data_IF_362558215542
#
_entry.id   IF_362558215542
#
_cell.length_a   1.000
_cell.length_b   1.000
_cell.length_c   1.000
_cell.angle_alpha   90.00
_cell.angle_beta   90.00
_cell.angle_gamma   90.00
#
_symmetry.space_group_name_H-M   'P 1'
#
loop_
_entity.id
_entity.type
_entity.pdbx_description
1 polymer ?
#
# COMPACT_ATOMS: atom_id res chain seq x y z
N UNK A 1 -19.37 -42.14 -74.77
CA UNK A 1 -18.23 -41.03 -74.86
C UNK A 1 -18.47 -39.60 -74.09
N UNK A 2 -18.71 -39.77 -72.88
CA UNK A 2 -19.18 -38.93 -72.30
C UNK A 2 -17.72 -38.04 -71.39
N UNK A 3 -17.83 -36.96 -72.29
CA UNK A 3 -16.57 -35.81 -71.55
C UNK A 3 -16.94 -35.02 -70.43
N UNK A 4 -16.90 -35.30 -69.03
CA UNK A 4 -17.06 -34.62 -67.86
C UNK A 4 -15.85 -32.79 -67.88
N UNK A 5 -16.16 -31.93 -67.60
CA UNK A 5 -15.36 -30.75 -67.58
C UNK A 5 -15.43 -30.30 -66.00
N UNK A 6 -14.45 -30.97 -65.60
CA UNK A 6 -14.34 -30.64 -64.26
C UNK A 6 -14.00 -28.64 -63.80
N UNK A 7 -14.75 -28.29 -63.53
CA UNK A 7 -14.61 -26.66 -63.24
C UNK A 7 -14.37 -26.44 -61.93
N UNK A 8 -12.48 -26.54 -61.23
CA UNK A 8 -12.69 -26.00 -60.05
C UNK A 8 -12.85 -24.05 -59.96
N UNK A 9 -13.95 -23.76 -59.61
CA UNK A 9 -14.28 -22.47 -59.04
C UNK A 9 -13.41 -22.16 -57.76
N UNK A 10 -12.86 -21.39 -57.51
CA UNK A 10 -11.59 -21.06 -56.61
C UNK A 10 -12.40 -20.29 -55.83
N UNK A 11 -13.90 -20.61 -54.70
CA UNK A 11 -14.28 -20.20 -53.79
C UNK A 11 -13.08 -19.41 -53.09
N UNK A 12 -13.37 -18.22 -53.11
CA UNK A 12 -11.89 -16.97 -52.77
C UNK A 12 -12.49 -17.17 -51.14
N UNK A 13 -11.89 -17.90 -50.30
CA UNK A 13 -11.32 -18.01 -49.05
C UNK A 13 -10.82 -16.66 -48.42
N UNK A 14 -11.30 -15.61 -48.48
CA UNK A 14 -10.68 -14.19 -48.05
C UNK A 14 -10.36 -14.37 -46.41
N UNK A 15 -10.06 -15.09 -46.02
CA UNK A 15 -9.47 -15.35 -44.70
C UNK A 15 -10.27 -14.14 -43.79
N UNK A 16 -11.57 -13.87 -43.78
CA UNK A 16 -12.38 -12.94 -43.16
C UNK A 16 -12.41 -13.31 -41.59
N UNK A 17 -12.66 -14.44 -41.78
CA UNK A 17 -13.06 -14.88 -39.71
C UNK A 17 -11.83 -14.78 -39.15
N UNK A 18 -10.76 -15.35 -40.32
CA UNK A 18 -8.98 -14.80 -39.49
C UNK A 18 -8.55 -13.63 -39.13
N UNK A 19 -8.98 -12.45 -40.32
CA UNK A 19 -8.88 -11.41 -39.94
C UNK A 19 -9.77 -10.63 -38.68
N UNK A 20 -11.40 -11.17 -38.99
CA UNK A 20 -11.93 -10.68 -37.29
C UNK A 20 -12.00 -10.95 -36.41
N UNK A 21 -10.90 -11.90 -35.90
CA UNK A 21 -10.90 -12.57 -35.11
C UNK A 21 -9.34 -12.13 -34.20
N UNK A 22 -8.55 -12.24 -35.48
CA UNK A 22 -7.50 -11.07 -34.92
C UNK A 22 -7.40 -9.77 -34.60
N UNK A 23 -8.83 -9.29 -35.06
CA UNK A 23 -9.08 -7.58 -34.66
C UNK A 23 -9.88 -7.81 -33.63
N UNK A 24 -10.36 -8.43 -33.17
CA UNK A 24 -11.27 -8.72 -31.87
C UNK A 24 -9.81 -9.30 -30.89
N UNK A 25 -9.33 -10.06 -31.10
CA UNK A 25 -7.87 -10.38 -30.43
C UNK A 25 -7.13 -8.70 -29.62
N UNK A 26 -6.92 -8.36 -31.07
CA UNK A 26 -6.40 -6.58 -30.42
C UNK A 26 -7.06 -5.95 -30.12
N UNK A 27 -8.11 -5.73 -29.88
CA UNK A 27 -9.42 -5.02 -29.23
C UNK A 27 -8.89 -5.51 -27.97
N UNK A 28 -9.40 -6.69 -27.71
CA UNK A 28 -9.32 -7.48 -26.27
C UNK A 28 -8.01 -7.46 -25.75
N UNK A 29 -6.95 -7.16 -26.18
CA UNK A 29 -5.64 -6.77 -25.71
C UNK A 29 -5.22 -5.33 -24.93
N UNK A 30 -5.46 -4.29 -26.35
CA UNK A 30 -6.06 -2.94 -25.68
C UNK A 30 -6.55 -2.69 -24.51
N UNK A 31 -8.02 -3.23 -24.46
CA UNK A 31 -8.84 -2.86 -23.56
C UNK A 31 -8.48 -3.53 -22.10
N UNK A 32 -7.65 -4.73 -22.09
CA UNK A 32 -6.92 -5.09 -20.70
C UNK A 32 -5.88 -4.65 -20.35
N UNK A 33 -4.51 -3.77 -21.55
CA UNK A 33 -3.57 -2.75 -21.46
C UNK A 33 -4.44 -1.71 -20.37
N UNK A 34 -5.79 -0.84 -20.95
CA UNK A 34 -6.01 0.06 -20.32
C UNK A 34 -6.64 -0.06 -19.30
N UNK A 35 -7.31 -1.75 -18.83
CA UNK A 35 -7.81 -2.14 -17.82
C UNK A 35 -6.84 -1.99 -16.45
N UNK A 36 -5.42 -2.85 -16.97
CA UNK A 36 -4.14 -2.56 -16.13
C UNK A 36 -3.80 -1.43 -15.52
N UNK A 37 -3.79 -0.57 -17.08
CA UNK A 37 -3.35 0.74 -16.44
C UNK A 37 -3.99 1.95 -15.64
N UNK A 38 -5.00 1.39 -15.24
CA UNK A 38 -6.07 2.24 -14.15
C UNK A 38 -6.13 1.32 -13.30
N UNK A 39 -5.80 0.04 -13.08
CA UNK A 39 -5.77 -0.54 -11.67
C UNK A 39 -4.57 -0.33 -11.27
N UNK A 40 -3.62 -0.01 -12.03
CA UNK A 40 -1.59 0.07 -11.23
C UNK A 40 -1.98 1.65 -10.82
N UNK A 41 -2.67 2.57 -11.65
CA UNK A 41 -2.68 3.66 -11.06
C UNK A 41 -3.50 4.29 -9.71
N UNK A 42 -4.64 3.37 -9.52
CA UNK A 42 -5.65 3.15 -8.45
C UNK A 42 -5.12 2.20 -7.19
N UNK A 43 -4.13 1.28 -7.48
CA UNK A 43 -3.40 0.99 -6.36
C UNK A 43 -2.07 1.94 -6.13
N UNK A 44 -1.53 2.21 -6.51
CA UNK A 44 -0.34 3.51 -6.09
C UNK A 44 -0.96 4.34 -5.80
N UNK A 45 -2.24 5.07 -6.38
CA UNK A 45 -2.82 5.94 -5.26
C UNK A 45 -3.50 5.70 -3.87
N UNK A 46 -3.69 4.19 -3.75
CA UNK A 46 -4.23 3.66 -2.71
C UNK A 46 -3.43 4.12 -1.29
N UNK A 47 -2.02 2.92 -2.38
CA UNK A 47 -0.97 3.01 -1.00
C UNK A 47 0.08 4.33 -0.70
N UNK A 48 -0.15 5.18 -1.90
CA UNK A 48 0.31 6.72 -1.71
C UNK A 48 -0.64 7.34 0.22
N UNK A 49 -2.03 6.98 -0.24
CA UNK A 49 -3.17 7.70 0.58
C UNK A 49 -2.86 6.84 2.14
N UNK A 50 -2.61 5.15 1.83
CA UNK A 50 -2.43 4.47 3.53
C UNK A 50 -1.18 5.02 3.93
N UNK A 51 0.20 5.16 3.22
CA UNK A 51 1.41 5.84 3.45
C UNK A 51 1.26 6.95 3.98
N UNK A 52 0.51 8.29 3.50
CA UNK A 52 0.30 9.14 4.44
C UNK A 52 -0.40 9.67 5.06
N UNK A 53 -2.03 8.19 5.52
CA UNK A 53 -1.97 8.57 7.08
C UNK A 53 -1.26 8.28 7.84
N UNK A 54 -1.15 6.85 7.83
CA UNK A 54 0.08 6.16 8.85
C UNK A 54 1.05 7.08 9.49
N UNK A 55 1.60 7.26 8.33
CA UNK A 55 2.74 8.53 9.00
C UNK A 55 2.39 10.02 9.56
N UNK A 56 1.00 10.88 9.02
CA UNK A 56 0.96 11.76 9.55
C UNK A 56 0.08 10.96 11.37
N UNK A 57 -0.15 9.92 11.17
CA UNK A 57 -0.59 9.01 12.50
C UNK A 57 0.76 8.60 13.50
N UNK A 58 1.21 8.12 12.82
CA UNK A 58 2.86 8.02 13.47
C UNK A 58 3.33 9.29 14.41
N UNK A 59 3.24 10.69 13.86
CA UNK A 59 3.91 12.19 13.78
C UNK A 59 3.09 12.32 15.27
N UNK A 60 1.95 12.67 14.59
CA UNK A 60 0.70 13.22 15.57
C UNK A 60 0.65 12.02 17.11
N UNK A 61 0.72 10.77 17.28
CA UNK A 61 0.82 10.31 18.60
C UNK A 61 2.23 10.39 19.25
N UNK A 62 3.36 10.67 18.31
CA UNK A 62 4.78 11.35 18.89
C UNK A 62 4.70 12.17 19.47
N UNK A 63 4.13 13.16 18.76
CA UNK A 63 3.82 14.94 19.40
C UNK A 63 3.58 14.90 20.23
N UNK A 64 2.03 14.30 20.67
CA UNK A 64 0.86 14.88 21.33
C UNK A 64 1.31 13.83 22.32
N UNK A 65 1.10 12.31 22.68
CA UNK A 65 1.18 11.41 23.21
C UNK A 65 2.42 11.36 24.14
N UNK A 66 3.94 11.14 23.27
CA UNK A 66 4.88 11.39 24.33
C UNK A 66 5.47 12.34 24.86
N UNK A 67 5.07 13.14 23.90
CA UNK A 67 5.92 14.87 24.76
C UNK A 67 4.98 15.13 25.65
N UNK A 68 3.86 14.84 25.79
CA UNK A 68 2.75 15.10 27.07
C UNK A 68 3.19 14.35 28.10
N UNK A 69 2.94 12.88 27.95
CA UNK A 69 3.54 12.03 29.03
C UNK A 69 4.20 12.12 30.17
N UNK A 70 5.99 12.40 29.52
CA UNK A 70 6.85 12.93 30.72
C UNK A 70 6.08 13.78 31.56
N UNK A 71 5.58 14.42 31.22
CA UNK A 71 5.30 16.00 32.29
C UNK A 71 3.96 15.35 33.16
N UNK A 72 3.51 14.68 32.48
CA UNK A 72 1.95 13.94 33.14
C UNK A 72 2.58 13.00 34.60
N UNK A 73 3.82 12.22 33.91
CA UNK A 73 3.93 11.21 34.79
C UNK A 73 4.80 12.19 36.14
N UNK A 74 5.76 12.80 35.62
CA UNK A 74 6.44 14.01 36.76
C UNK A 74 5.48 14.55 37.57
N UNK A 75 4.16 15.07 37.15
CA UNK A 75 3.24 15.50 38.14
C UNK A 75 2.55 14.12 39.02
N UNK A 76 2.49 13.29 38.63
CA UNK A 76 1.90 11.96 39.50
C UNK A 76 2.97 11.72 40.18
N UNK A 77 3.99 11.45 39.87
CA UNK A 77 5.07 11.34 40.92
C UNK A 77 5.38 12.51 42.44
N UNK A 78 4.96 13.65 41.73
CA UNK A 78 4.88 14.82 42.65
C UNK A 78 3.49 14.80 43.69
N UNK A 79 2.79 14.44 42.82
CA UNK A 79 1.43 13.90 43.93
C UNK A 79 1.42 13.18 44.53
N UNK A 80 2.02 11.90 44.38
CA UNK A 80 2.29 10.89 44.94
C UNK A 80 3.01 11.01 46.09
N UNK A 81 4.20 11.88 46.14
CA UNK A 81 5.47 12.44 47.41
C UNK A 81 4.72 13.24 48.02
N UNK A 82 3.95 13.93 48.15
CA UNK A 82 2.62 14.92 48.69
C UNK A 82 1.73 14.27 49.37
N UNK A 83 1.50 12.38 49.25
CA UNK A 83 0.06 11.89 49.80
C UNK A 83 -1.16 12.60 49.48
N UNK A 84 -0.93 12.82 47.90
CA UNK A 84 -2.47 13.47 47.61
C UNK A 84 -2.81 12.16 46.26
N UNK A 85 -2.18 11.04 45.65
CA UNK A 85 -2.34 10.29 44.76
C UNK A 85 -2.30 8.91 45.50
N UNK A 86 -2.70 7.90 45.20
CA UNK A 86 -2.84 6.24 45.66
C UNK A 86 -1.60 5.79 44.65
N UNK A 87 -0.80 4.61 45.17
CA UNK A 87 -0.40 3.72 44.56
C UNK A 87 -1.19 3.03 43.31
N UNK A 88 -1.95 2.93 43.52
CA UNK A 88 -3.02 2.25 42.50
C UNK A 88 -3.02 3.58 41.49
N UNK A 89 -3.24 4.46 41.38
CA UNK A 89 -3.02 5.75 40.58
C UNK A 89 -1.68 5.55 39.61
N UNK A 90 -0.97 5.51 40.35
CA UNK A 90 0.77 5.29 39.72
C UNK A 90 1.10 3.68 38.99
N UNK A 91 0.33 2.62 39.28
CA UNK A 91 0.40 2.05 38.79
C UNK A 91 -0.84 1.65 37.21
N UNK A 92 -1.57 2.22 37.01
CA UNK A 92 -2.62 2.80 35.91
C UNK A 92 -1.60 3.45 35.50
N UNK A 93 -1.23 4.57 35.49
CA UNK A 93 -0.72 5.32 34.98
C UNK A 93 0.20 4.92 34.05
N UNK A 94 1.32 3.63 34.92
CA UNK A 94 2.01 2.84 34.23
C UNK A 94 1.36 2.21 33.15
N UNK A 95 0.48 1.33 33.54
CA UNK A 95 0.11 0.44 32.28
C UNK A 95 -0.45 1.31 30.85
N UNK A 96 -1.37 2.66 31.38
CA UNK A 96 -1.44 3.38 29.87
C UNK A 96 -0.56 3.51 29.51
N UNK A 97 0.73 4.05 30.36
CA UNK A 97 2.09 4.47 29.25
C UNK A 97 2.71 3.26 28.27
N UNK A 98 2.55 2.00 28.81
CA UNK A 98 3.22 0.62 27.89
C UNK A 98 2.42 0.75 27.58
N UNK A 99 0.60 0.62 26.92
CA UNK A 99 -0.28 0.54 26.07
C UNK A 99 0.08 1.64 24.68
N UNK A 100 0.56 2.55 25.50
CA UNK A 100 0.59 3.90 24.60
C UNK A 100 1.62 3.59 23.77
N UNK A 101 2.74 3.40 24.32
CA UNK A 101 3.95 2.74 23.60
C UNK A 101 4.14 1.87 22.70
N UNK A 102 3.26 0.78 22.96
CA UNK A 102 2.61 -0.60 22.08
C UNK A 102 2.28 0.16 21.09
N UNK A 103 1.07 0.94 21.45
CA UNK A 103 0.44 1.40 19.55
C UNK A 103 1.48 2.51 18.98
N UNK A 104 1.90 3.11 19.48
CA UNK A 104 2.95 3.91 19.13
C UNK A 104 3.87 2.83 17.97
N UNK A 105 4.51 1.96 18.30
CA UNK A 105 5.50 0.87 17.57
C UNK A 105 4.68 0.32 16.85
N UNK A 106 2.95 -0.10 16.74
CA UNK A 106 2.05 -0.30 15.62
C UNK A 106 2.25 0.41 14.81
N UNK A 107 2.04 1.74 15.15
CA UNK A 107 1.84 2.94 14.02
C UNK A 107 3.13 3.09 13.14
N UNK A 108 4.11 3.18 14.06
CA UNK A 108 5.47 3.21 13.02
C UNK A 108 5.75 1.69 12.13
N UNK A 109 5.61 0.83 12.58
CA UNK A 109 5.42 -0.54 11.95
C UNK A 109 4.54 -0.41 10.68
N UNK A 110 3.47 0.04 10.83
CA UNK A 110 2.02 0.17 9.99
C UNK A 110 2.55 1.36 9.14
N UNK A 111 3.18 2.74 9.45
CA UNK A 111 3.39 3.46 7.77
C UNK A 111 4.76 3.00 7.02
N UNK A 112 5.90 2.29 8.09
CA UNK A 112 7.05 1.43 7.55
C UNK A 112 6.33 0.58 6.34
N UNK A 113 5.44 -0.26 6.74
CA UNK A 113 4.67 -1.20 5.61
C UNK A 113 4.20 -0.91 4.64
N UNK A 114 3.13 0.55 4.74
CA UNK A 114 2.75 1.54 3.51
C UNK A 114 3.73 2.02 2.68
N UNK A 115 4.80 1.64 3.26
CA UNK A 115 6.14 3.11 2.67
C UNK A 115 6.39 1.46 1.24
N UNK A 116 6.66 0.41 2.11
CA UNK A 116 7.07 -0.47 1.26
C UNK A 116 6.04 -0.83 -0.14
N UNK A 117 4.78 -0.76 0.89
CA UNK A 117 3.42 -1.54 -0.38
C UNK A 117 3.78 -0.39 -1.45
N UNK A 118 3.98 1.16 -1.19
CA UNK A 118 4.26 2.09 -1.68
C UNK A 118 5.10 1.92 -3.15
N UNK A 119 6.16 1.93 -2.44
CA UNK A 119 7.44 1.41 -3.16
C UNK A 119 7.19 0.01 -4.07
N UNK A 120 6.67 -1.23 -3.79
CA UNK A 120 6.69 -2.22 -4.66
C UNK A 120 5.13 -1.70 -5.82
N UNK A 121 4.32 -1.03 -5.40
CA UNK A 121 3.26 -0.37 -6.32
C UNK A 121 4.10 0.44 -7.50
N UNK A 122 5.02 1.67 -6.82
CA UNK A 122 5.41 2.17 -7.88
C UNK A 122 6.47 1.94 -8.88
N UNK A 123 6.93 0.44 -8.49
CA UNK A 123 8.35 -0.18 -9.34
C UNK A 123 9.30 0.00 -8.82
N UNK A 124 9.26 0.55 -7.45
CA UNK A 124 10.78 0.88 -6.73
C UNK A 124 11.02 -0.29 -6.54
N UNK A 125 12.24 -1.08 -6.67
CA UNK A 125 12.75 -2.38 -5.69
C UNK A 125 13.80 -1.41 -4.73
N UNK A 126 13.38 -1.92 -3.42
CA UNK A 126 14.16 -1.10 -2.23
C UNK A 126 15.37 -1.55 -2.28
N UNK A 127 16.43 -2.65 -3.32
CA UNK A 127 17.39 -3.08 -3.42
C UNK A 127 18.45 -1.46 -3.50
N UNK A 128 17.93 -0.19 -4.46
CA UNK A 128 18.70 0.69 -5.08
C UNK A 128 19.24 1.95 -4.05
N UNK A 129 18.38 1.79 -2.90
CA UNK A 129 18.85 2.82 -1.66
C UNK A 129 20.01 2.51 -1.10
N UNK A 130 20.48 0.81 -0.78
CA UNK A 130 21.37 1.05 0.09
C UNK A 130 22.72 0.81 -0.45
N UNK A 131 22.93 1.13 -1.50
CA UNK A 131 24.52 0.93 -2.55
C UNK A 131 24.60 2.29 -1.97
N UNK A 132 24.09 3.60 -2.03
CA UNK A 132 24.63 4.90 -2.02
C UNK A 132 24.78 4.98 -0.89
N UNK A 133 24.50 4.98 0.31
CA UNK A 133 24.92 5.11 1.85
C UNK A 133 26.57 4.33 1.94
N UNK A 134 27.69 3.74 1.50
CA UNK A 134 28.57 3.85 1.93
C UNK A 134 29.83 4.29 1.16
N UNK A 135 30.51 5.66 1.94
CA UNK A 135 31.55 6.22 2.43
C UNK A 135 32.54 5.55 1.82
#
# INVERSE_FOLDING_TARGET
LGGGVLVRIPIFNRNQGRIAETRAAHRQAMANTAATEISVRQEVAASLARYNASSEASENLQREVLGTFEENLRLLQRSFAAGKTGWTDVLVFRREFVDIQRDYIETVTDALLAGIELDLASGVTPTATAKEAQP
#
